data_IF_596158882661
#
_entry.id   IF_596158882661
#
_cell.length_a   1.000
_cell.length_b   1.000
_cell.length_c   1.000
_cell.angle_alpha   90.00
_cell.angle_beta   90.00
_cell.angle_gamma   90.00
#
_symmetry.space_group_name_H-M   'P 1'
#
loop_
_entity.id
_entity.type
_entity.pdbx_description
1 polymer ?
#
# COMPACT_ATOMS: atom_id res chain seq x y z
N UNK A 1 -13.19 26.21 -18.90
CA UNK A 1 -11.63 25.44 -19.32
C UNK A 1 -11.42 24.21 -18.20
N UNK A 2 -11.80 23.23 -18.69
CA UNK A 2 -11.55 21.93 -17.92
C UNK A 2 -10.42 21.40 -17.32
N UNK A 3 -9.38 21.89 -16.52
CA UNK A 3 -8.50 20.83 -15.90
C UNK A 3 -8.48 19.56 -16.18
N UNK A 4 -7.94 18.95 -16.44
CA UNK A 4 -7.50 17.67 -15.88
C UNK A 4 -7.06 17.66 -14.91
N UNK A 5 -8.02 16.37 -14.44
CA UNK A 5 -7.50 15.73 -12.49
C UNK A 5 -6.92 15.15 -12.16
N UNK A 6 -5.97 15.57 -11.17
CA UNK A 6 -4.74 14.73 -10.91
C UNK A 6 -5.18 13.44 -9.90
N UNK A 7 -4.48 12.35 -10.35
CA UNK A 7 -5.56 11.18 -9.72
C UNK A 7 -3.85 10.56 -9.05
N UNK A 8 -3.82 10.47 -7.84
CA UNK A 8 -2.31 10.41 -7.39
C UNK A 8 -2.79 8.85 -6.68
N UNK A 9 -1.67 7.39 -6.86
CA UNK A 9 -2.65 6.23 -6.16
C UNK A 9 -1.37 5.96 -5.07
N UNK A 10 -1.57 5.83 -4.25
CA UNK A 10 -1.51 6.05 -2.44
C UNK A 10 -0.78 4.42 -2.61
N UNK A 11 0.92 4.42 -1.85
CA UNK A 11 1.37 3.25 -2.21
C UNK A 11 1.19 2.61 -0.66
N UNK A 12 0.81 2.82 0.42
CA UNK A 12 1.31 2.24 1.69
C UNK A 12 0.51 0.71 2.07
N UNK A 13 1.11 0.37 3.17
CA UNK A 13 0.74 -1.11 2.96
C UNK A 13 0.39 -1.43 4.87
N UNK A 14 -0.33 0.10 4.85
CA UNK A 14 -0.88 0.22 6.24
C UNK A 14 -1.88 1.36 6.24
N UNK A 15 -2.92 1.45 7.36
CA UNK A 15 -4.21 2.44 7.25
C UNK A 15 -3.58 4.05 7.62
N UNK A 16 -2.22 3.54 8.52
CA UNK A 16 -1.14 4.82 8.85
C UNK A 16 -0.23 5.32 7.91
N UNK A 17 -0.39 4.31 7.01
CA UNK A 17 0.97 4.62 5.51
C UNK A 17 -0.09 5.66 4.68
N UNK A 18 -0.97 4.76 4.60
CA UNK A 18 -2.34 5.50 3.68
C UNK A 18 -2.28 6.74 3.99
N UNK A 19 -2.22 7.11 5.21
CA UNK A 19 -2.76 7.98 5.57
C UNK A 19 -1.65 8.96 5.43
N UNK A 20 -0.71 8.98 5.70
CA UNK A 20 0.43 9.77 5.20
C UNK A 20 0.63 9.82 3.78
N UNK A 21 0.77 8.77 2.95
CA UNK A 21 0.40 9.33 1.63
C UNK A 21 -0.61 10.04 0.93
N UNK A 22 -2.16 10.37 1.69
CA UNK A 22 -3.01 11.23 1.06
C UNK A 22 -2.13 12.42 1.40
N UNK A 23 -2.00 12.73 3.00
CA UNK A 23 -1.27 13.85 3.11
C UNK A 23 -0.56 14.67 2.21
N UNK A 24 0.54 13.67 1.16
CA UNK A 24 1.50 14.08 0.58
C UNK A 24 0.70 14.26 -1.02
N UNK A 25 -0.32 13.85 -1.15
CA UNK A 25 -0.86 14.03 -1.98
C UNK A 25 -2.17 15.24 -2.21
N UNK A 26 -2.42 15.44 -1.06
CA UNK A 26 -3.11 16.92 -1.05
C UNK A 26 -2.40 18.23 -1.17
N UNK A 27 -0.68 17.96 -0.62
CA UNK A 27 0.09 18.41 -0.75
C UNK A 27 0.14 19.19 -1.91
N UNK A 28 0.43 18.25 -3.14
CA UNK A 28 0.87 17.98 -4.54
C UNK A 28 -0.38 18.40 -5.08
N UNK A 29 -1.18 18.65 -4.96
CA UNK A 29 -2.56 19.50 -5.60
C UNK A 29 -3.28 17.97 -6.01
N UNK A 30 -3.42 17.13 -5.76
CA UNK A 30 -4.24 15.82 -5.89
C UNK A 30 -5.72 16.30 -5.73
N UNK A 31 -6.56 15.95 -6.75
CA UNK A 31 -7.78 16.15 -6.74
C UNK A 31 -8.86 14.74 -6.50
N UNK A 32 -8.09 13.63 -6.33
CA UNK A 32 -8.31 12.20 -6.55
C UNK A 32 -7.47 11.57 -5.88
N UNK A 33 -7.57 10.44 -4.86
CA UNK A 33 -6.49 9.95 -4.74
C UNK A 33 -6.92 7.88 -5.05
N UNK A 34 -6.29 7.65 -5.50
CA UNK A 34 -6.49 5.62 -5.35
C UNK A 34 -5.74 5.13 -4.16
N UNK A 35 -7.00 4.14 -3.68
CA UNK A 35 -6.13 3.27 -2.31
C UNK A 35 -6.51 2.32 -3.25
N UNK A 36 -5.12 1.39 -3.03
CA UNK A 36 -4.84 -0.03 -3.14
C UNK A 36 -5.14 -1.20 -1.87
N UNK A 37 -6.22 -1.15 -1.60
CA UNK A 37 -6.73 -2.19 -0.31
C UNK A 37 -5.81 -3.15 -0.01
N UNK A 38 -5.30 -4.19 -1.59
CA UNK A 38 -5.18 -5.04 -1.64
C UNK A 38 -3.79 -5.11 -0.76
N UNK A 39 -2.97 -3.91 -0.86
CA UNK A 39 -1.57 -3.38 -0.18
C UNK A 39 -1.91 -3.91 1.14
N UNK A 40 -2.87 -3.74 1.78
CA UNK A 40 -3.05 -4.10 3.34
C UNK A 40 -2.19 -5.42 3.60
N UNK A 41 -2.56 -6.51 2.52
CA UNK A 41 -1.75 -7.81 3.04
C UNK A 41 -1.20 -8.04 2.70
N UNK A 42 0.03 -7.11 2.62
CA UNK A 42 1.72 -7.05 2.62
C UNK A 42 2.28 -6.24 2.95
N UNK A 43 3.80 -6.75 3.95
CA UNK A 43 4.67 -5.65 4.34
C UNK A 43 5.81 -6.57 3.86
N UNK A 44 6.67 -4.92 4.45
CA UNK A 44 8.33 -4.80 3.71
C UNK A 44 8.59 -5.38 4.59
N UNK A 45 9.75 -6.63 4.48
CA UNK A 45 11.04 -7.37 4.59
C UNK A 45 12.40 -6.68 4.35
N UNK A 46 13.12 -5.61 5.26
CA UNK A 46 14.39 -5.76 4.90
C UNK A 46 15.24 -6.59 5.32
N UNK A 47 15.46 -7.53 4.60
CA UNK A 47 16.92 -8.42 4.32
C UNK A 47 18.01 -7.79 4.41
N UNK A 48 18.74 -7.85 5.47
CA UNK A 48 20.07 -7.01 6.19
C UNK A 48 20.93 -8.26 4.99
N UNK A 49 21.09 -8.35 4.15
CA UNK A 49 22.49 -8.63 3.75
C UNK A 49 23.68 -8.43 4.72
N UNK A 50 23.30 -8.97 5.85
CA UNK A 50 24.78 -9.06 6.42
C UNK A 50 26.34 -9.38 5.04
N UNK A 51 26.29 -8.13 4.76
CA UNK A 51 27.88 -8.12 4.19
C UNK A 51 29.31 -8.93 4.95
N UNK A 52 28.78 -10.13 4.73
CA UNK A 52 30.03 -10.43 4.86
C UNK A 52 31.21 -10.05 4.57
N UNK A 53 31.29 -9.23 4.47
CA UNK A 53 32.34 -7.94 3.79
C UNK A 53 33.43 -8.59 4.66
N UNK A 54 34.04 -9.68 3.92
CA UNK A 54 35.70 -8.76 3.86
C UNK A 54 36.00 -7.79 3.12
N UNK A 55 35.64 -7.11 3.69
CA UNK A 55 35.71 -5.50 3.79
C UNK A 55 36.63 -5.08 2.80
N UNK A 56 36.69 -5.68 1.72
CA UNK A 56 37.14 -4.90 0.14
C UNK A 56 36.92 -4.41 -0.21
N UNK A 57 35.48 -3.61 0.03
CA UNK A 57 34.72 -2.58 -0.98
C UNK A 57 34.26 -1.60 -0.25
N UNK A 58 34.54 -0.68 0.33
CA UNK A 58 33.89 0.40 1.16
C UNK A 58 33.55 1.07 0.13
N UNK A 59 33.44 1.04 -1.01
CA UNK A 59 32.18 1.52 -1.68
C UNK A 59 31.15 0.98 -2.13
N UNK A 60 30.94 -0.28 -1.83
CA UNK A 60 29.36 -0.79 -2.00
C UNK A 60 28.79 -0.21 -0.82
N UNK A 61 27.63 0.65 -1.39
CA UNK A 61 26.38 1.20 -0.72
C UNK A 61 26.10 -0.30 -0.56
N UNK A 62 25.56 -0.49 0.97
CA UNK A 62 24.73 -1.82 1.65
C UNK A 62 23.31 -1.79 0.41
N UNK A 63 23.44 -2.78 -0.10
CA UNK A 63 22.31 -2.87 -0.66
C UNK A 63 21.00 -3.36 0.29
N UNK A 64 20.16 -2.54 0.70
CA UNK A 64 18.99 -3.25 1.38
C UNK A 64 18.42 -3.79 0.20
N UNK A 65 18.04 -5.09 0.19
CA UNK A 65 16.97 -5.70 -0.63
C UNK A 65 15.72 -5.67 0.66
N UNK A 66 14.98 -5.30 -0.30
CA UNK A 66 13.54 -4.85 0.13
C UNK A 66 12.68 -6.32 -0.68
N UNK A 67 12.47 -6.84 0.15
CA UNK A 67 11.21 -8.09 -0.04
C UNK A 67 10.17 -7.51 0.35
N UNK A 68 9.22 -8.07 -0.37
CA UNK A 68 7.63 -7.46 -0.28
C UNK A 68 7.09 -9.49 0.07
N UNK A 69 6.67 -8.81 1.65
CA UNK A 69 6.27 -10.64 2.39
C UNK A 69 4.13 -10.54 1.79
N UNK A 70 3.87 -11.62 1.51
CA UNK A 70 2.25 -11.87 1.16
C UNK A 70 1.91 -12.29 2.81
N UNK A 71 0.51 -11.10 3.07
CA UNK A 71 0.24 -11.70 4.47
C UNK A 71 -1.06 -12.73 4.28
N UNK A 72 -1.22 -13.60 5.18
CA UNK A 72 -3.00 -14.17 5.15
C UNK A 72 -3.62 -13.18 5.38
N UNK A 73 -4.61 -13.61 5.24
CA UNK A 73 -6.46 -13.49 5.46
C UNK A 73 -6.40 -12.89 6.74
N UNK A 74 -6.09 -13.16 7.38
CA UNK A 74 -6.45 -13.10 9.09
C UNK A 74 -5.59 -11.92 9.98
N UNK A 75 -4.40 -12.02 9.59
CA UNK A 75 -3.17 -10.83 9.74
C UNK A 75 -3.43 -9.91 9.98
N UNK A 76 -4.69 -9.37 9.02
CA UNK A 76 -4.50 -7.93 8.70
C UNK A 76 -6.06 -7.86 9.02
N UNK A 77 -6.42 -6.60 10.10
CA UNK A 77 -7.70 -6.49 10.87
C UNK A 77 -8.17 -5.25 9.56
N UNK A 78 -8.81 -5.46 8.56
CA UNK A 78 -9.54 -4.51 7.70
C UNK A 78 -10.43 -3.41 8.45
N UNK A 79 -11.07 -3.81 9.74
CA UNK A 79 -11.93 -2.53 10.02
C UNK A 79 -11.28 -1.72 10.37
N UNK A 80 -9.44 -1.85 11.28
CA UNK A 80 -9.51 -1.21 11.75
C UNK A 80 -8.73 -0.42 10.83
N UNK A 81 -7.98 -1.15 9.81
CA UNK A 81 -7.24 -0.37 8.72
C UNK A 81 -7.79 0.65 7.80
N UNK A 82 -9.59 0.17 7.74
CA UNK A 82 -10.11 1.07 6.91
C UNK A 82 -10.17 2.00 7.60
N UNK A 83 -10.52 2.25 8.97
CA UNK A 83 -11.14 3.20 9.79
C UNK A 83 -10.24 4.35 9.47
N UNK A 84 -9.37 4.44 9.45
CA UNK A 84 -8.16 5.42 9.53
C UNK A 84 -7.92 5.64 7.78
N UNK A 85 -7.91 4.79 7.00
CA UNK A 85 -8.06 5.24 5.75
C UNK A 85 -9.38 5.94 5.62
N UNK A 86 -10.72 5.57 5.92
CA UNK A 86 -11.55 6.63 5.26
C UNK A 86 -11.91 8.22 5.95
N UNK A 87 -10.92 8.13 7.39
CA UNK A 87 -11.00 9.51 7.78
C UNK A 87 -9.76 10.15 7.65
N UNK A 88 -8.62 10.02 6.40
CA UNK A 88 -7.32 10.38 5.98
C UNK A 88 -7.24 11.53 5.43
N UNK A 89 -8.36 11.82 4.35
CA UNK A 89 -8.34 12.73 3.54
C UNK A 89 -9.87 13.10 3.48
N UNK A 90 -10.35 14.78 2.86
CA UNK A 90 -11.76 14.67 2.79
C UNK A 90 -11.80 14.75 0.40
N UNK A 91 -10.40 14.21 -0.12
CA UNK A 91 -10.69 13.90 -1.23
C UNK A 91 -11.63 12.86 -1.36
N UNK A 92 -12.18 13.15 -2.83
CA UNK A 92 -12.63 11.45 -3.07
C UNK A 92 -11.49 10.22 -3.68
N UNK A 93 -11.57 9.00 -3.18
CA UNK A 93 -10.98 7.73 -3.03
C UNK A 93 -11.53 6.96 -4.15
N UNK A 94 -10.71 6.37 -5.21
CA UNK A 94 -11.27 5.26 -5.70
C UNK A 94 -10.34 4.06 -4.58
N UNK A 95 -11.42 2.92 -4.45
CA UNK A 95 -10.87 1.81 -3.85
C UNK A 95 -11.19 1.27 -5.04
N UNK A 96 -9.74 -0.26 -4.74
CA UNK A 96 -9.31 -0.70 -5.58
C UNK A 96 -9.04 -2.46 -4.63
N UNK A 97 -9.36 -3.16 -5.17
CA UNK A 97 -8.80 -4.60 -4.34
C UNK A 97 -8.32 -5.80 -5.70
N UNK A 98 -7.10 -6.00 -5.68
CA UNK A 98 -6.64 -6.84 -6.84
C UNK A 98 -6.27 -8.15 -6.33
N UNK A 99 -6.92 -8.86 -6.77
CA UNK A 99 -6.61 -10.55 -6.64
C UNK A 99 -5.20 -10.96 -7.16
N UNK A 100 -4.63 -11.96 -6.12
CA UNK A 100 -3.13 -12.37 -6.78
C UNK A 100 -3.34 -12.86 -7.99
N UNK A 101 -4.18 -13.40 -8.37
CA UNK A 101 -4.68 -14.07 -9.89
C UNK A 101 -4.28 -12.99 -11.04
N UNK A 102 -4.51 -11.68 -10.56
CA UNK A 102 -4.47 -10.23 -11.44
C UNK A 102 -3.01 -9.63 -11.20
N UNK A 103 -2.46 -10.23 -10.61
CA UNK A 103 -1.13 -9.71 -9.75
C UNK A 103 -0.77 -8.69 -8.65
N UNK A 104 -1.93 -8.94 -8.19
CA UNK A 104 -2.26 -8.41 -6.87
C UNK A 104 -2.05 -8.91 -5.37
N UNK A 105 -2.17 -8.26 -4.29
CA UNK A 105 -1.94 -9.09 -3.16
C UNK A 105 -3.32 -9.48 -2.23
N UNK A 106 -4.29 -9.15 -2.82
CA UNK A 106 -5.61 -9.44 -1.76
C UNK A 106 -5.59 -11.38 -1.71
N UNK A 107 -5.52 -11.95 -0.75
CA UNK A 107 -5.59 -13.45 -0.61
C UNK A 107 -6.87 -14.33 -0.70
N UNK A 108 -7.94 -13.39 -0.37
CA UNK A 108 -8.87 -14.09 -0.25
C UNK A 108 -9.76 -13.91 -1.53
N UNK A 109 -10.56 -15.26 -1.40
CA UNK A 109 -11.11 -15.66 -2.71
C UNK A 109 -12.17 -14.56 -3.48
N UNK A 110 -12.88 -14.30 -4.27
CA UNK A 110 -13.56 -13.35 -5.34
C UNK A 110 -14.85 -12.86 -4.23
N UNK A 111 -15.76 -14.06 -3.92
CA UNK A 111 -16.47 -13.15 -2.73
C UNK A 111 -16.20 -12.58 -1.62
N UNK A 112 -14.62 -12.60 -1.04
CA UNK A 112 -14.27 -12.09 0.54
C UNK A 112 -13.80 -11.09 -0.18
N UNK A 113 -13.19 -11.02 -1.57
CA UNK A 113 -12.88 -9.18 -2.06
C UNK A 113 -14.07 -8.59 -2.58
N UNK A 114 -15.20 -8.87 -2.96
CA UNK A 114 -16.17 -8.17 -3.00
C UNK A 114 -16.74 -7.78 -1.39
N UNK A 115 -16.51 -8.40 -0.59
CA UNK A 115 -16.85 -7.85 0.41
C UNK A 115 -16.26 -6.92 1.28
N UNK A 116 -14.99 -7.04 0.90
CA UNK A 116 -14.16 -6.05 1.34
C UNK A 116 -14.86 -4.81 0.60
N UNK A 117 -14.65 -5.00 -0.59
CA UNK A 117 -15.23 -3.35 -1.27
C UNK A 117 -16.96 -3.18 -0.89
N UNK A 118 -17.53 -3.77 -0.90
CA UNK A 118 -18.27 -3.46 0.09
C UNK A 118 -18.59 -2.94 1.25
N UNK A 119 -17.86 -3.01 2.26
CA UNK A 119 -17.54 -2.81 3.26
C UNK A 119 -16.88 -1.51 3.63
N UNK A 120 -16.33 -1.04 2.56
CA UNK A 120 -15.36 -0.04 2.29
C UNK A 120 -16.05 1.28 2.03
#
# INVERSE_FOLDING_TARGET
MNLPLVCIALRGRTGSQIANDAKEAENLGADVVEVRLDNLWTMEERLQVSADSEGTDSSRSEKVESLVKQLELGEVDFETEFEIISQCTELPMILTCRPQRQGGFYPGNEDQRLEVLRSA
#
